data_IF_361874344224
#
_entry.id   IF_361874344224
#
_cell.length_a   1.000
_cell.length_b   1.000
_cell.length_c   1.000
_cell.angle_alpha   90.00
_cell.angle_beta   90.00
_cell.angle_gamma   90.00
#
_symmetry.space_group_name_H-M   'P 1'
#
loop_
_entity.id
_entity.type
_entity.pdbx_description
1 polymer ?
#
# COMPACT_ATOMS: atom_id res chain seq x y z
N UNK A 1 28.52 -66.74 -34.77
CA UNK A 1 27.66 -67.04 -33.64
C UNK A 1 27.72 -65.38 -33.15
N UNK A 2 26.43 -64.49 -32.50
CA UNK A 2 26.26 -63.74 -32.25
C UNK A 2 26.87 -62.87 -31.29
N UNK A 3 26.57 -61.85 -31.20
CA UNK A 3 27.30 -60.83 -30.15
C UNK A 3 25.96 -60.15 -30.24
N UNK A 4 25.26 -60.09 -28.99
CA UNK A 4 23.77 -59.08 -28.73
C UNK A 4 24.76 -57.78 -28.25
N UNK A 5 24.08 -56.44 -28.68
CA UNK A 5 24.37 -55.18 -28.13
C UNK A 5 23.37 -54.87 -27.33
N UNK A 6 23.25 -54.74 -26.12
CA UNK A 6 22.29 -54.10 -25.17
C UNK A 6 22.54 -52.53 -25.57
N UNK A 7 20.84 -52.11 -26.38
CA UNK A 7 20.64 -50.68 -26.28
C UNK A 7 20.45 -50.37 -24.78
N UNK A 8 20.93 -49.21 -24.40
CA UNK A 8 20.43 -48.36 -23.15
C UNK A 8 19.19 -47.60 -23.51
N UNK A 9 17.95 -48.24 -22.88
CA UNK A 9 17.09 -46.71 -23.48
C UNK A 9 17.30 -45.95 -21.74
N UNK A 10 17.41 -45.06 -22.46
CA UNK A 10 17.75 -43.61 -21.47
C UNK A 10 16.61 -43.05 -22.22
N UNK A 11 15.41 -42.99 -20.06
CA UNK A 11 14.05 -42.69 -20.41
C UNK A 11 14.19 -41.13 -20.44
N UNK A 12 14.02 -40.39 -21.54
CA UNK A 12 13.57 -38.48 -21.05
C UNK A 12 12.36 -38.82 -20.72
N UNK A 13 12.08 -38.42 -19.06
CA UNK A 13 10.63 -38.47 -19.01
C UNK A 13 10.41 -36.92 -19.31
N UNK A 14 9.72 -36.16 -19.51
CA UNK A 14 9.32 -34.68 -19.74
C UNK A 14 8.87 -33.84 -19.06
N UNK A 15 9.67 -32.97 -18.54
CA UNK A 15 9.84 -31.73 -17.38
C UNK A 15 8.49 -31.21 -17.97
N UNK A 16 7.27 -31.44 -17.25
CA UNK A 16 5.92 -30.63 -17.24
C UNK A 16 6.27 -29.62 -16.35
N UNK A 17 6.76 -28.04 -17.18
CA UNK A 17 6.51 -26.91 -16.85
C UNK A 17 5.24 -26.72 -16.34
N UNK A 18 4.82 -26.38 -14.99
CA UNK A 18 3.65 -26.18 -14.72
C UNK A 18 3.39 -24.57 -14.65
N UNK A 19 2.99 -24.15 -15.60
CA UNK A 19 3.05 -22.18 -15.95
C UNK A 19 1.57 -22.13 -15.14
N UNK A 20 1.98 -21.58 -13.73
CA UNK A 20 1.01 -21.15 -13.01
C UNK A 20 0.49 -19.84 -13.18
N UNK A 21 -0.34 -19.93 -13.90
CA UNK A 21 -1.34 -18.49 -15.02
C UNK A 21 -1.66 -17.98 -13.52
N UNK A 22 -1.34 -16.75 -13.39
CA UNK A 22 -1.50 -15.80 -12.22
C UNK A 22 -3.02 -15.23 -12.83
N UNK A 23 -4.10 -15.99 -12.09
CA UNK A 23 -5.67 -15.35 -12.52
C UNK A 23 -5.84 -13.49 -11.73
N UNK A 24 -7.21 -13.07 -12.54
CA UNK A 24 -7.16 -11.86 -12.37
C UNK A 24 -7.25 -11.46 -11.02
N UNK A 25 -7.97 -12.32 -9.78
CA UNK A 25 -8.30 -12.34 -8.33
C UNK A 25 -6.73 -11.98 -7.47
N UNK A 26 -6.10 -12.88 -8.11
CA UNK A 26 -4.48 -12.60 -7.32
C UNK A 26 -3.82 -11.37 -7.62
N UNK A 27 -3.91 -11.14 -8.92
CA UNK A 27 -2.95 -10.03 -9.58
C UNK A 27 -3.98 -8.71 -8.91
N UNK A 28 -5.26 -8.82 -8.48
CA UNK A 28 -6.14 -7.62 -8.29
C UNK A 28 -5.41 -7.63 -5.99
N UNK A 29 -5.32 -8.98 -5.83
CA UNK A 29 -4.68 -9.08 -4.14
C UNK A 29 -3.76 -8.60 -4.40
N UNK A 30 -2.68 -8.74 -4.92
CA UNK A 30 -1.21 -8.31 -5.51
C UNK A 30 -1.24 -6.49 -5.26
N UNK A 31 -2.11 -5.92 -6.25
CA UNK A 31 -2.41 -4.79 -6.30
C UNK A 31 -2.81 -3.92 -5.27
N UNK A 32 -3.89 -4.62 -4.20
CA UNK A 32 -4.45 -4.35 -3.31
C UNK A 32 -3.21 -3.97 -2.05
N UNK A 33 -2.55 -4.98 -1.79
CA UNK A 33 -1.58 -5.15 -0.69
C UNK A 33 -0.10 -4.51 -1.05
N UNK A 34 0.61 -4.36 -2.42
CA UNK A 34 1.03 -3.18 -2.71
C UNK A 34 0.91 -1.47 -2.70
N UNK A 35 -0.54 -1.27 -2.69
CA UNK A 35 -1.44 -0.06 -2.29
C UNK A 35 -0.58 0.30 -1.19
N UNK A 36 -1.46 -0.76 -0.14
CA UNK A 36 -1.25 -0.87 1.22
C UNK A 36 -0.24 0.11 2.07
N UNK A 37 1.00 -0.93 1.53
CA UNK A 37 2.44 -0.49 1.67
C UNK A 37 2.96 1.00 1.12
N UNK A 38 2.33 1.41 0.13
CA UNK A 38 2.61 2.89 -0.45
C UNK A 38 1.48 3.88 -0.01
N UNK A 39 0.62 3.31 0.85
CA UNK A 39 -0.31 4.21 1.17
C UNK A 39 0.62 4.89 2.74
N UNK A 40 1.01 3.47 3.49
CA UNK A 40 2.19 3.97 4.68
C UNK A 40 3.15 5.04 4.58
N UNK A 41 4.37 4.14 3.18
CA UNK A 41 5.47 4.93 2.68
C UNK A 41 5.84 4.56 1.81
N UNK A 42 5.45 5.15 1.15
CA UNK A 42 5.70 5.31 -1.04
C UNK A 42 7.30 5.05 -1.39
N UNK A 43 7.84 6.35 -0.61
CA UNK A 43 9.13 6.23 -0.83
C UNK A 43 10.33 5.13 -0.57
N UNK A 44 9.68 4.58 0.67
CA UNK A 44 10.58 3.56 0.96
C UNK A 44 9.91 1.89 0.64
N UNK A 45 8.51 1.58 -0.18
CA UNK A 45 8.35 0.61 -1.29
C UNK A 45 9.00 0.63 -2.99
N UNK A 46 8.90 2.35 -2.96
CA UNK A 46 9.98 1.95 -4.33
C UNK A 46 11.64 2.38 -4.27
N UNK A 47 11.66 2.18 -2.94
CA UNK A 47 13.48 2.24 -3.01
C UNK A 47 13.78 3.87 -3.22
N UNK A 48 13.07 4.63 -3.10
CA UNK A 48 13.53 5.68 -3.62
C UNK A 48 13.75 6.89 -1.97
N UNK A 49 14.75 7.91 -2.85
CA UNK A 49 15.15 8.96 -1.62
C UNK A 49 13.77 10.05 -1.30
N UNK A 50 13.30 10.42 -0.22
CA UNK A 50 12.49 10.82 0.42
C UNK A 50 11.98 12.18 -0.30
N UNK A 51 11.13 13.22 -0.02
CA UNK A 51 11.13 14.70 -0.32
C UNK A 51 11.45 15.41 0.85
N UNK A 52 12.56 16.28 -0.09
CA UNK A 52 13.67 17.04 1.14
C UNK A 52 12.40 19.02 1.40
N UNK A 53 11.67 19.03 0.64
CA UNK A 53 10.41 19.90 1.14
C UNK A 53 8.98 19.19 1.24
N UNK A 54 8.62 20.13 2.91
CA UNK A 54 6.92 20.25 2.90
C UNK A 54 6.17 19.68 2.00
N UNK A 55 5.14 18.88 2.53
CA UNK A 55 4.29 19.01 1.41
C UNK A 55 3.16 20.01 1.43
N UNK A 56 2.77 20.95 0.50
CA UNK A 56 1.85 22.39 0.80
C UNK A 56 0.82 22.17 1.33
N UNK A 57 0.13 20.83 1.31
CA UNK A 57 -1.13 20.84 1.72
C UNK A 57 -1.21 20.23 3.19
N UNK A 58 -0.02 19.69 3.32
CA UNK A 58 0.43 19.47 5.47
C UNK A 58 0.17 21.00 5.94
N UNK A 59 -0.77 20.55 7.27
CA UNK A 59 -0.65 21.93 7.82
C UNK A 59 0.43 22.66 8.16
N UNK A 60 0.27 24.10 8.23
CA UNK A 60 1.80 24.67 9.08
C UNK A 60 1.89 24.79 10.29
N UNK A 61 0.64 24.62 11.12
CA UNK A 61 0.69 24.10 12.85
C UNK A 61 0.85 22.15 12.98
N UNK A 62 0.51 21.73 11.72
CA UNK A 62 0.90 20.16 12.01
C UNK A 62 2.04 20.19 12.84
N UNK A 63 2.03 18.66 13.68
CA UNK A 63 3.38 18.60 14.47
C UNK A 63 4.94 18.07 13.53
N UNK A 64 4.27 17.58 12.30
CA UNK A 64 4.93 16.98 11.29
C UNK A 64 6.23 18.42 10.80
N UNK A 65 5.28 19.64 10.48
CA UNK A 65 5.42 20.47 8.94
C UNK A 65 6.46 20.73 8.98
N UNK A 66 8.15 20.46 10.08
CA UNK A 66 9.09 20.90 9.63
C UNK A 66 10.28 19.16 9.68
N UNK A 67 9.40 18.29 9.70
CA UNK A 67 9.58 16.85 8.62
C UNK A 67 9.40 16.86 7.23
N UNK A 68 10.03 17.05 6.01
CA UNK A 68 9.18 16.90 5.07
C UNK A 68 8.89 15.47 4.21
N UNK A 69 9.76 14.20 4.78
CA UNK A 69 9.50 13.41 4.46
C UNK A 69 8.34 12.85 5.30
N UNK A 70 8.16 13.48 6.46
CA UNK A 70 6.73 12.53 7.20
C UNK A 70 5.28 13.26 6.62
N UNK A 71 5.42 14.46 6.49
CA UNK A 71 4.63 15.56 5.34
C UNK A 71 4.02 15.07 4.26
N UNK A 72 4.59 14.24 3.56
CA UNK A 72 4.60 13.16 2.05
C UNK A 72 4.01 12.02 2.63
N UNK A 73 3.44 11.53 3.70
CA UNK A 73 3.26 9.99 4.03
C UNK A 73 1.57 10.47 3.95
N UNK A 74 0.58 9.73 2.99
CA UNK A 74 -0.59 9.14 2.99
C UNK A 74 -1.20 9.17 4.68
N UNK A 75 -0.51 8.08 5.31
CA UNK A 75 -0.86 7.71 6.53
C UNK A 75 -0.59 8.70 7.67
N UNK A 76 0.03 9.97 7.43
CA UNK A 76 0.34 10.79 8.22
C UNK A 76 -0.63 11.95 8.20
N UNK A 77 -1.28 12.29 6.91
CA UNK A 77 -2.45 13.12 6.08
C UNK A 77 -4.11 12.48 7.35
N UNK A 78 -4.35 10.99 6.70
CA UNK A 78 -5.18 10.65 6.47
C UNK A 78 -5.41 9.92 7.91
N UNK A 79 -4.41 9.36 8.52
CA UNK A 79 -4.23 8.53 9.41
C UNK A 79 -3.94 7.15 8.96
N UNK A 80 -3.25 6.38 10.07
CA UNK A 80 -2.72 4.72 10.21
C UNK A 80 -3.93 3.93 9.84
N UNK A 81 -4.75 4.76 10.35
CA UNK A 81 -6.31 4.00 11.02
C UNK A 81 -7.51 4.46 9.54
N UNK A 82 -6.79 5.43 8.47
CA UNK A 82 -7.55 5.38 7.45
C UNK A 82 -8.77 6.45 7.84
N UNK A 83 -8.55 6.87 9.25
CA UNK A 83 -9.90 7.95 10.02
C UNK A 83 -9.39 8.84 9.70
N UNK A 84 -7.89 9.71 9.58
CA UNK A 84 -7.91 10.91 9.76
C UNK A 84 -7.88 11.98 10.87
N UNK A 85 -8.48 12.65 10.85
CA UNK A 85 -9.65 13.62 12.21
C UNK A 85 -10.55 13.27 12.58
N UNK A 86 -11.33 11.95 12.32
CA UNK A 86 -12.32 11.40 12.70
C UNK A 86 -11.93 10.15 13.38
N UNK A 87 -10.27 9.77 13.32
CA UNK A 87 -9.64 8.29 14.16
C UNK A 87 -8.49 8.60 15.36
N UNK A 88 -7.70 7.98 15.20
CA UNK A 88 -6.45 7.67 16.24
C UNK A 88 -5.83 8.67 16.09
N UNK A 89 -6.08 10.03 15.45
CA UNK A 89 -5.13 11.50 15.00
C UNK A 89 -5.67 12.26 15.56
N UNK A 90 -7.11 12.17 16.38
CA UNK A 90 -8.20 13.09 16.66
C UNK A 90 -7.87 13.46 17.90
N UNK A 91 -7.30 14.79 18.25
CA UNK A 91 -6.80 16.03 19.69
C UNK A 91 -5.72 15.13 20.28
N UNK A 92 -4.92 14.23 19.35
CA UNK A 92 -3.60 13.80 19.25
C UNK A 92 -2.34 14.89 18.67
N UNK A 93 -1.20 14.54 18.94
CA UNK A 93 -0.37 15.13 18.71
C UNK A 93 0.01 15.27 17.14
N UNK A 94 -0.58 14.36 16.43
CA UNK A 94 -0.83 14.25 15.10
C UNK A 94 -1.83 14.56 14.49
N UNK A 95 -2.66 15.69 14.96
CA UNK A 95 -4.12 15.98 14.59
C UNK A 95 -3.46 16.84 13.42
N UNK A 96 -4.28 16.58 11.89
CA UNK A 96 -3.76 17.40 11.07
C UNK A 96 -5.29 18.01 10.54
N UNK A 97 -6.33 17.89 11.41
CA UNK A 97 -8.15 18.13 10.85
C UNK A 97 -8.11 17.85 9.54
N UNK A 98 -7.76 16.53 8.56
CA UNK A 98 -7.41 16.48 7.43
C UNK A 98 -8.71 15.05 7.62
N UNK A 99 -9.25 14.73 6.44
CA UNK A 99 -10.54 13.85 6.70
C UNK A 99 -9.86 12.43 6.53
N UNK A 100 -9.64 11.25 6.64
CA UNK A 100 -9.27 9.98 6.25
C UNK A 100 -10.06 9.57 4.52
N UNK A 101 -9.63 8.57 4.56
CA UNK A 101 -9.78 8.05 3.57
C UNK A 101 -11.08 7.00 3.19
N UNK A 102 -11.99 6.66 4.47
CA UNK A 102 -12.61 5.91 4.22
C UNK A 102 -14.56 5.81 3.50
N UNK A 103 -14.14 7.61 3.30
CA UNK A 103 -15.45 8.00 2.31
C UNK A 103 -15.33 7.66 0.28
N UNK A 104 -14.05 7.08 0.50
CA UNK A 104 -13.44 6.61 -0.54
C UNK A 104 -13.82 4.88 -1.44
N UNK A 105 -13.96 4.40 -0.14
CA UNK A 105 -14.32 3.09 -0.10
C UNK A 105 -15.27 2.73 -1.36
N UNK A 106 -15.17 1.67 -2.31
CA UNK A 106 -15.66 1.45 -3.70
C UNK A 106 -15.66 2.67 -4.16
N UNK A 107 -14.92 3.10 -4.46
CA UNK A 107 -14.58 4.21 -5.30
C UNK A 107 -13.64 3.76 -6.43
N UNK A 108 -14.58 4.46 -8.03
CA UNK A 108 -13.63 3.90 -8.89
C UNK A 108 -11.85 4.19 -9.26
N UNK A 109 -11.61 3.32 -9.24
CA UNK A 109 -9.89 3.68 -9.69
C UNK A 109 -9.41 5.51 -10.69
N UNK A 110 -9.92 5.13 -11.67
CA UNK A 110 -9.56 6.29 -12.52
C UNK A 110 -9.74 7.93 -11.24
N UNK A 111 -10.99 7.88 -11.08
CA UNK A 111 -11.41 8.88 -9.64
C UNK A 111 -10.23 9.03 -8.40
N UNK A 112 -10.05 7.91 -8.15
CA UNK A 112 -8.91 8.27 -6.97
C UNK A 112 -7.62 8.64 -7.66
N UNK A 113 -7.05 7.87 -8.91
CA UNK A 113 -6.25 8.58 -9.37
C UNK A 113 -6.29 9.53 -9.92
N UNK A 114 -6.86 10.39 -10.34
CA UNK A 114 -7.27 11.77 -10.54
C UNK A 114 -6.83 12.74 -9.16
N UNK A 115 -7.44 12.34 -8.41
CA UNK A 115 -7.37 12.73 -6.73
C UNK A 115 -5.82 12.55 -6.24
N UNK A 116 -5.48 11.61 -6.59
CA UNK A 116 -3.73 11.56 -6.21
C UNK A 116 -2.74 12.65 -6.91
N UNK A 117 -3.37 12.73 -8.45
CA UNK A 117 -2.84 13.40 -8.79
C UNK A 117 -2.82 15.06 -8.81
N UNK A 118 -3.96 15.36 -8.66
CA UNK A 118 -4.18 16.80 -8.77
C UNK A 118 -3.71 17.92 -7.64
N UNK A 119 -4.62 18.85 -7.23
CA UNK A 119 -3.69 20.13 -6.73
C UNK A 119 -3.60 19.65 -5.29
N UNK A 120 -4.48 19.03 -4.92
CA UNK A 120 -4.81 18.63 -3.32
C UNK A 120 -3.11 17.64 -2.84
N UNK A 121 -2.63 16.79 -3.73
CA UNK A 121 -1.88 15.51 -3.48
C UNK A 121 -0.69 15.77 -4.42
N UNK A 122 -0.59 15.87 -5.62
CA UNK A 122 0.62 16.34 -6.42
C UNK A 122 1.47 14.88 -7.03
N UNK A 123 0.78 14.13 -6.84
CA UNK A 123 2.07 12.71 -7.21
C UNK A 123 2.25 12.98 -8.22
N UNK A 124 1.53 13.04 -9.49
CA UNK A 124 1.47 12.41 -10.97
C UNK A 124 3.23 12.79 -11.26
N UNK A 125 4.10 13.16 -10.83
CA UNK A 125 5.51 13.19 -10.73
C UNK A 125 6.39 12.28 -10.17
N UNK A 126 5.83 11.85 -9.29
CA UNK A 126 6.74 11.17 -7.95
C UNK A 126 5.98 9.82 -8.45
N UNK A 127 4.98 9.45 -8.95
CA UNK A 127 4.24 8.07 -8.74
C UNK A 127 4.09 7.41 -9.92
N UNK A 128 4.68 6.84 -10.60
CA UNK A 128 4.47 5.52 -11.44
C UNK A 128 2.51 5.26 -11.70
N UNK A 129 1.99 5.33 -13.27
CA UNK A 129 0.73 4.43 -13.59
C UNK A 129 0.43 3.65 -12.64
N UNK A 130 1.33 2.47 -12.43
CA UNK A 130 0.68 0.86 -11.84
C UNK A 130 1.11 1.77 -10.05
N UNK A 131 1.91 2.55 -9.97
CA UNK A 131 1.85 2.87 -8.00
C UNK A 131 0.55 3.67 -7.93
N UNK A 132 -0.08 4.75 -8.60
CA UNK A 132 -1.16 5.03 -8.73
C UNK A 132 -2.21 3.94 -8.55
N UNK A 133 -2.33 3.31 -9.46
CA UNK A 133 -3.31 2.34 -9.64
C UNK A 133 -3.49 0.82 -8.46
N UNK A 134 -1.98 1.04 -7.88
CA UNK A 134 -2.25 -0.09 -6.76
C UNK A 134 -2.39 1.10 -5.69
N UNK A 135 -2.33 2.21 -5.35
CA UNK A 135 -2.91 2.91 -4.31
C UNK A 135 -4.14 3.26 -4.47
N UNK A 136 -4.85 3.28 -5.79
CA UNK A 136 -6.04 3.49 -5.74
C UNK A 136 -6.92 1.50 -5.65
N UNK A 137 -6.43 0.75 -6.00
CA UNK A 137 -7.09 -0.07 -5.19
C UNK A 137 -7.04 -0.36 -4.18
N UNK A 138 -5.92 -0.15 -3.20
CA UNK A 138 -5.53 0.10 -1.89
C UNK A 138 -7.10 0.89 -1.09
N UNK A 139 -7.30 1.95 -1.73
CA UNK A 139 -8.15 3.27 -1.12
C UNK A 139 -9.41 2.37 -1.65
N UNK A 140 -9.45 2.02 -2.62
CA UNK A 140 -11.13 1.49 -2.74
C UNK A 140 -11.67 -0.28 -1.84
N UNK A 141 -10.76 -0.62 -2.14
CA UNK A 141 -10.94 -2.38 -1.58
C UNK A 141 -10.16 -2.90 -0.25
N UNK A 142 -9.30 -2.08 -0.18
CA UNK A 142 -7.73 -2.23 0.70
C UNK A 142 -8.17 -1.52 2.10
N UNK A 143 -8.96 -0.95 2.86
CA UNK A 143 -9.12 -0.28 3.60
C UNK A 143 -9.73 -1.39 4.48
N UNK A 144 -9.26 -2.09 5.93
CA UNK A 144 -9.93 -2.70 6.91
C UNK A 144 -10.08 -1.69 7.91
N UNK A 145 -11.14 -2.60 9.31
CA UNK A 145 -11.30 -2.13 10.20
C UNK A 145 -9.94 -2.54 11.78
N UNK A 146 -9.55 -1.40 11.39
CA UNK A 146 -7.93 -1.53 12.28
C UNK A 146 -8.49 -1.86 13.70
N UNK A 147 -9.57 -1.60 14.22
CA UNK A 147 -9.83 -1.32 15.59
C UNK A 147 -9.86 -2.70 16.71
N UNK A 148 -10.27 -4.43 15.48
CA UNK A 148 -10.15 -5.40 15.34
C UNK A 148 -8.75 -5.94 16.07
N UNK A 149 -8.20 -5.26 15.41
CA UNK A 149 -6.42 -5.45 15.38
C UNK A 149 -5.85 -4.71 16.97
N UNK A 150 -6.08 -3.28 16.50
CA UNK A 150 -5.64 -2.05 17.49
C UNK A 150 -6.72 -1.58 18.78
N UNK A 151 -6.65 -1.21 19.54
CA UNK A 151 -6.94 -1.09 20.79
C UNK A 151 -6.68 0.63 20.83
N UNK A 152 -7.91 1.49 20.13
CA UNK A 152 -7.99 2.67 19.65
C UNK A 152 -7.58 3.60 21.18
N UNK A 153 -7.97 3.52 21.91
CA UNK A 153 -7.66 3.68 23.49
C UNK A 153 -6.62 4.34 23.67
N UNK A 154 -5.50 2.87 23.72
CA UNK A 154 -4.06 3.01 23.59
C UNK A 154 -3.16 2.41 22.95
N UNK A 155 -3.73 2.36 21.58
CA UNK A 155 -3.04 2.35 20.20
C UNK A 155 -1.98 1.21 20.17
N UNK A 156 -2.10 -0.05 21.32
CA UNK A 156 -1.65 -1.21 21.69
C UNK A 156 -2.43 -2.13 20.57
N UNK A 157 -1.38 -2.92 20.12
CA UNK A 157 -2.15 -4.32 19.12
C UNK A 157 -2.21 -4.99 19.83
N UNK A 158 -3.85 -5.76 19.99
CA UNK A 158 -4.64 -6.53 20.96
C UNK A 158 -4.22 -8.39 20.66
N UNK A 159 -2.82 -8.20 19.90
CA UNK A 159 -2.21 -10.13 19.32
C UNK A 159 -1.36 -9.99 20.78
N UNK A 160 -1.06 -11.28 21.15
CA UNK A 160 -0.33 -11.73 22.07
C UNK A 160 0.95 -11.65 21.12
N UNK A 161 2.00 -10.52 22.19
CA UNK A 161 3.13 -10.76 21.95
C UNK A 161 3.95 -11.79 21.93
N UNK A 162 3.66 -13.15 23.21
CA UNK A 162 4.06 -14.41 23.33
C UNK A 162 3.68 -15.43 22.68
N UNK A 163 3.11 -15.56 21.46
CA UNK A 163 2.93 -16.24 20.55
C UNK A 163 3.29 -16.33 19.33
#
# INVERSE_FOLDING_TARGET
MATAGRRRLAFCGPLLALLMAVGPAAAGEISVSRGGRLYDNWYRELEVAPPVRAHAAYPAAGALAARPESTWLCSTCHGWDYRGRDGAFAGSKHDTGIIGISGAAGGGHATIMAVLTGPGHGFGGMLGPQDLLDLAAFVSRGQVDVDVFVDPASAKARGDAGR
#
